data_IF_625485148593
#
_entry.id   IF_625485148593
#
_cell.length_a   1.000
_cell.length_b   1.000
_cell.length_c   1.000
_cell.angle_alpha   90.00
_cell.angle_beta   90.00
_cell.angle_gamma   90.00
#
_symmetry.space_group_name_H-M   'P 1'
#
loop_
_entity.id
_entity.type
_entity.pdbx_description
1 polymer ?
#
# COMPACT_ATOMS: atom_id res chain seq x y z
N UNK A 1 -19.98 4.25 48.20
CA UNK A 1 -19.50 5.50 48.61
C UNK A 1 -19.30 6.33 47.94
N UNK A 2 -20.37 7.40 47.49
CA UNK A 2 -19.98 8.14 46.88
C UNK A 2 -18.54 8.61 45.57
N UNK A 3 -18.73 9.39 44.43
CA UNK A 3 -18.36 10.51 44.05
C UNK A 3 -18.82 10.58 43.05
N UNK A 4 -19.70 11.93 42.34
CA UNK A 4 -20.28 12.20 41.42
C UNK A 4 -19.26 13.11 40.98
N UNK A 5 -18.75 13.57 39.62
CA UNK A 5 -18.66 15.05 39.36
C UNK A 5 -18.96 15.42 37.93
N UNK A 6 -19.69 16.51 38.11
CA UNK A 6 -20.50 17.33 37.56
C UNK A 6 -19.48 18.13 36.23
N UNK A 7 -20.07 18.05 35.21
CA UNK A 7 -20.35 18.90 33.87
C UNK A 7 -19.75 20.27 34.26
N UNK A 8 -18.99 21.25 33.15
CA UNK A 8 -18.56 22.27 32.83
C UNK A 8 -19.08 22.64 30.85
N UNK A 9 -20.40 23.01 30.73
CA UNK A 9 -20.89 23.53 30.10
C UNK A 9 -19.68 24.98 29.29
N UNK A 10 -19.27 24.73 28.38
CA UNK A 10 -18.63 26.34 28.10
C UNK A 10 -19.64 26.81 26.86
N UNK A 11 -20.57 28.23 27.60
CA UNK A 11 -21.26 28.89 26.08
C UNK A 11 -20.08 29.96 25.86
N UNK A 12 -19.70 30.29 24.52
CA UNK A 12 -19.04 31.40 23.83
C UNK A 12 -20.26 32.46 24.12
N UNK A 13 -19.52 33.12 24.46
CA UNK A 13 -20.96 34.17 23.96
C UNK A 13 -20.72 35.12 22.52
N UNK A 14 -21.07 35.30 21.47
CA UNK A 14 -21.04 35.96 20.40
C UNK A 14 -21.05 37.54 20.91
N UNK A 15 -19.88 38.78 20.36
CA UNK A 15 -19.75 39.94 19.91
C UNK A 15 -20.27 40.43 18.82
N UNK A 16 -21.34 41.27 19.07
CA UNK A 16 -21.15 41.85 17.47
C UNK A 16 -20.32 42.93 17.15
N UNK A 17 -20.08 42.72 15.90
CA UNK A 17 -18.87 43.98 15.11
C UNK A 17 -19.61 44.98 14.55
N UNK A 18 -18.98 45.89 14.94
CA UNK A 18 -20.08 47.06 14.06
C UNK A 18 -18.88 47.48 12.49
N UNK A 19 -20.31 47.96 11.67
CA UNK A 19 -20.31 48.68 10.30
C UNK A 19 -18.78 48.85 9.69
N UNK A 20 -18.88 48.09 8.54
CA UNK A 20 -17.47 48.41 7.56
C UNK A 20 -18.07 49.08 6.27
N UNK A 21 -17.47 50.84 6.32
CA UNK A 21 -17.32 51.52 5.35
C UNK A 21 -17.50 51.01 3.59
N UNK A 22 -18.51 51.04 2.99
CA UNK A 22 -18.60 50.94 1.71
C UNK A 22 -17.60 51.65 1.05
N UNK A 23 -16.40 50.95 0.07
CA UNK A 23 -15.18 51.64 -0.94
C UNK A 23 -16.06 50.66 -2.29
N UNK A 24 -16.45 51.88 -2.91
CA UNK A 24 -16.39 51.61 -4.05
C UNK A 24 -15.17 50.95 -4.84
N UNK A 25 -15.11 49.56 -5.25
CA UNK A 25 -14.14 49.24 -5.82
C UNK A 25 -14.58 48.85 -7.39
N UNK A 26 -13.92 49.69 -8.55
CA UNK A 26 -13.63 49.71 -9.62
C UNK A 26 -13.45 48.37 -9.82
N UNK A 27 -14.27 47.18 -10.14
CA UNK A 27 -13.39 45.69 -10.69
C UNK A 27 -13.61 46.02 -11.73
N UNK A 28 -12.17 46.13 -12.78
CA UNK A 28 -12.11 45.59 -13.41
C UNK A 28 -11.95 43.98 -13.49
N UNK A 29 -12.61 43.20 -13.87
CA UNK A 29 -12.67 42.08 -14.13
C UNK A 29 -11.53 40.85 -15.26
N UNK A 30 -10.61 41.05 -14.73
CA UNK A 30 -9.10 40.47 -15.05
C UNK A 30 -9.92 38.96 -15.54
N UNK A 31 -10.28 38.86 -16.54
CA UNK A 31 -10.64 37.51 -16.94
C UNK A 31 -9.25 36.39 -17.16
N UNK A 32 -9.31 35.17 -16.31
CA UNK A 32 -8.11 34.52 -16.51
C UNK A 32 -8.15 34.29 -17.90
N UNK A 33 -6.66 33.47 -18.65
CA UNK A 33 -6.23 33.18 -19.68
C UNK A 33 -6.91 32.35 -19.76
N UNK A 34 -7.87 31.54 -20.57
CA UNK A 34 -8.40 30.17 -21.10
C UNK A 34 -6.95 29.06 -20.45
N UNK A 35 -7.70 28.51 -19.33
CA UNK A 35 -6.77 27.45 -19.38
C UNK A 35 -7.13 26.07 -20.49
N UNK A 36 -4.77 26.30 -21.13
CA UNK A 36 -4.60 25.84 -21.98
C UNK A 36 -4.62 23.87 -21.40
N UNK A 37 -5.46 23.20 -21.98
CA UNK A 37 -5.67 21.67 -21.27
C UNK A 37 -4.15 20.97 -21.50
N UNK A 38 -3.46 21.05 -21.59
CA UNK A 38 -2.55 19.85 -21.67
C UNK A 38 -2.77 18.87 -22.49
N UNK A 39 -2.52 18.58 -23.52
CA UNK A 39 -2.87 17.20 -24.43
C UNK A 39 -2.59 16.76 -23.41
N UNK A 40 -3.35 15.10 -23.20
CA UNK A 40 -3.45 14.07 -22.67
C UNK A 40 -2.48 13.18 -23.06
N UNK A 41 -1.31 12.68 -22.53
CA UNK A 41 -0.82 12.05 -22.88
C UNK A 41 -1.37 10.61 -23.14
N UNK A 42 -1.82 9.89 -24.32
CA UNK A 42 -2.20 8.70 -24.32
C UNK A 42 -1.16 7.79 -24.13
N UNK A 43 -1.41 7.22 -22.67
CA UNK A 43 -0.05 6.15 -22.39
C UNK A 43 -0.04 4.67 -23.36
N UNK A 44 0.60 4.14 -24.03
CA UNK A 44 0.57 3.49 -25.18
C UNK A 44 0.95 2.08 -24.12
N UNK A 45 -0.18 1.64 -24.47
CA UNK A 45 -0.07 -0.09 -23.76
C UNK A 45 1.82 -0.47 -23.66
N UNK A 46 1.94 -1.14 -22.39
CA UNK A 46 2.81 -1.60 -22.25
C UNK A 46 3.49 -2.93 -23.47
N UNK A 47 4.88 -2.79 -24.02
CA UNK A 47 4.73 -3.94 -24.71
C UNK A 47 5.09 -5.43 -23.70
N UNK A 48 4.97 -6.64 -25.03
CA UNK A 48 5.04 -7.76 -23.73
C UNK A 48 6.52 -8.62 -23.63
N UNK A 49 7.27 -7.75 -24.44
CA UNK A 49 8.81 -7.55 -23.88
C UNK A 49 9.41 -7.15 -22.42
N UNK A 50 8.42 -5.54 -22.17
CA UNK A 50 8.52 -4.99 -20.90
C UNK A 50 7.52 -5.60 -19.89
N UNK A 51 6.44 -6.55 -20.21
CA UNK A 51 6.46 -7.45 -19.11
C UNK A 51 6.97 -8.70 -18.73
N UNK A 52 7.61 -8.93 -19.94
CA UNK A 52 9.14 -9.75 -19.93
C UNK A 52 9.79 -9.89 -18.71
N UNK A 53 10.01 -8.56 -19.01
CA UNK A 53 11.24 -7.74 -18.27
C UNK A 53 11.28 -7.70 -16.49
N UNK A 54 9.35 -7.66 -16.64
CA UNK A 54 9.41 -8.07 -14.59
C UNK A 54 9.41 -9.64 -14.62
N UNK A 55 9.96 -10.15 -13.58
CA UNK A 55 9.98 -10.94 -12.47
C UNK A 55 8.70 -11.36 -11.87
N UNK A 56 8.69 -12.30 -12.36
CA UNK A 56 7.46 -12.76 -10.95
C UNK A 56 7.79 -12.86 -9.21
N UNK A 57 7.11 -12.03 -8.32
CA UNK A 57 7.21 -12.12 -7.24
C UNK A 57 6.77 -13.25 -6.46
N UNK A 58 7.47 -13.77 -6.29
CA UNK A 58 7.28 -14.95 -5.09
C UNK A 58 6.84 -15.03 -3.95
N UNK A 59 5.68 -15.30 -3.54
CA UNK A 59 5.07 -14.97 -1.97
C UNK A 59 4.73 -16.60 -1.80
N UNK A 60 5.37 -16.68 -0.29
CA UNK A 60 5.02 -17.85 0.40
C UNK A 60 3.71 -17.38 1.47
N UNK A 61 2.33 -18.55 2.15
CA UNK A 61 1.62 -18.14 2.76
C UNK A 61 1.06 -19.35 3.72
N UNK A 62 1.54 -19.08 4.60
CA UNK A 62 1.57 -20.23 5.51
C UNK A 62 0.21 -20.02 6.52
N UNK A 63 -0.64 -20.89 5.49
CA UNK A 63 -2.27 -20.40 6.13
C UNK A 63 -2.91 -21.27 6.78
N UNK A 64 -4.04 -20.99 7.31
CA UNK A 64 -4.91 -21.65 8.25
C UNK A 64 -6.23 -21.48 7.65
N UNK A 65 -6.78 -22.15 7.27
CA UNK A 65 -8.41 -22.40 6.85
C UNK A 65 -9.39 -22.43 7.60
N UNK A 66 -9.14 -22.78 9.04
CA UNK A 66 -10.03 -22.65 10.26
C UNK A 66 -10.39 -20.92 10.74
N UNK A 67 -9.26 -19.97 10.31
CA UNK A 67 -8.56 -18.43 10.67
C UNK A 67 -9.39 -17.80 9.12
N UNK A 68 -10.35 -17.18 9.92
CA UNK A 68 -10.94 -16.09 8.52
C UNK A 68 -10.21 -14.86 7.83
N UNK A 69 -9.32 -14.58 8.97
CA UNK A 69 -8.55 -13.61 8.49
C UNK A 69 -7.59 -14.31 7.62
N UNK A 70 -7.28 -15.38 7.43
CA UNK A 70 -6.07 -16.22 6.40
C UNK A 70 -6.80 -16.25 5.21
N UNK A 71 -7.94 -16.46 5.30
CA UNK A 71 -8.59 -16.88 4.13
C UNK A 71 -9.03 -15.28 2.89
N UNK A 72 -9.06 -14.57 4.21
CA UNK A 72 -9.49 -12.96 3.45
C UNK A 72 -7.84 -12.43 2.72
N UNK A 73 -6.82 -13.07 3.43
CA UNK A 73 -5.72 -12.43 2.88
C UNK A 73 -5.19 -13.08 1.14
N UNK A 74 -5.61 -14.57 1.73
CA UNK A 74 -5.54 -15.72 0.64
C UNK A 74 -6.24 -15.14 -0.81
N UNK A 75 -7.51 -14.91 -0.61
CA UNK A 75 -8.73 -14.23 -1.61
C UNK A 75 -8.00 -12.89 -2.09
N UNK A 76 -7.44 -12.29 -1.36
CA UNK A 76 -6.93 -10.80 -1.56
C UNK A 76 -5.69 -10.74 -2.96
N UNK A 77 -4.90 -11.85 -1.99
CA UNK A 77 -3.62 -12.43 -2.90
C UNK A 77 -4.33 -13.24 -4.28
N UNK A 78 -4.88 -14.10 -4.39
CA UNK A 78 -5.94 -14.32 -5.55
C UNK A 78 -6.37 -13.73 -6.38
N UNK A 79 -7.02 -12.32 -5.83
CA UNK A 79 -7.35 -11.21 -6.68
C UNK A 79 -6.11 -10.10 -7.23
N UNK A 80 -5.30 -9.79 -6.13
CA UNK A 80 -4.18 -9.20 -6.59
C UNK A 80 -3.60 -9.83 -8.04
N UNK A 81 -3.57 -10.95 -7.81
CA UNK A 81 -2.65 -11.53 -8.85
C UNK A 81 -3.53 -11.81 -10.59
N UNK A 82 -4.93 -11.42 -10.17
CA UNK A 82 -5.72 -11.12 -11.53
C UNK A 82 -6.09 -10.01 -11.75
N UNK A 83 -5.96 -8.86 -10.89
CA UNK A 83 -6.32 -7.55 -11.02
C UNK A 83 -6.41 -6.48 -10.78
N UNK A 84 -4.75 -6.55 -9.98
CA UNK A 84 -4.50 -5.74 -9.37
C UNK A 84 -4.44 -4.15 -9.72
N UNK A 85 -4.86 -2.78 -9.57
CA UNK A 85 -4.80 -2.86 -8.35
C UNK A 85 -6.72 -3.04 -8.00
N UNK A 86 -7.57 -3.15 -7.23
CA UNK A 86 -8.77 -3.38 -6.82
C UNK A 86 -9.15 -1.39 -7.08
N UNK A 87 -10.10 -1.56 -8.03
CA UNK A 87 -10.51 -0.16 -8.47
C UNK A 87 -10.44 1.18 -7.23
N UNK A 88 -9.84 2.22 -7.40
CA UNK A 88 -9.99 3.12 -6.55
C UNK A 88 -11.22 3.45 -6.48
N UNK A 89 -12.07 3.92 -5.02
CA UNK A 89 -13.34 3.84 -4.99
C UNK A 89 -14.06 5.23 -5.23
N UNK A 90 -12.80 6.12 -6.02
CA UNK A 90 -13.11 7.31 -6.80
C UNK A 90 -12.90 7.53 -8.00
N UNK A 91 -13.89 7.34 -9.18
CA UNK A 91 -13.18 7.14 -10.51
C UNK A 91 -12.33 8.80 -11.18
N UNK A 92 -12.66 9.55 -10.56
CA UNK A 92 -12.35 11.25 -10.88
C UNK A 92 -11.05 11.34 -11.14
N UNK A 93 -9.75 10.69 -10.61
CA UNK A 93 -8.40 10.93 -10.65
C UNK A 93 -7.97 10.36 -12.00
N UNK A 94 -7.98 10.60 -12.92
CA UNK A 94 -7.78 10.03 -14.17
C UNK A 94 -6.20 10.03 -14.70
N UNK A 95 -5.36 10.26 -13.62
CA UNK A 95 -3.90 10.28 -13.53
C UNK A 95 -3.22 8.80 -12.49
N UNK A 96 -4.72 8.79 -11.71
CA UNK A 96 -3.75 8.18 -10.85
C UNK A 96 -4.54 6.33 -11.48
N UNK A 97 -5.11 6.25 -12.16
CA UNK A 97 -6.02 5.27 -12.72
C UNK A 97 -5.18 4.53 -13.86
N UNK A 98 -4.83 5.61 -14.40
CA UNK A 98 -3.15 5.37 -16.49
C UNK A 98 -2.09 4.67 -15.98
N UNK A 99 -1.19 4.53 -14.80
CA UNK A 99 -0.18 4.61 -14.20
C UNK A 99 -0.16 3.00 -13.27
N UNK A 100 -1.48 2.54 -13.08
CA UNK A 100 -1.25 1.13 -12.42
C UNK A 100 -2.20 0.04 -13.32
N UNK A 101 -1.45 -0.13 -14.81
CA UNK A 101 -1.80 -0.88 -15.59
C UNK A 101 -1.35 -2.14 -15.25
N UNK A 102 -2.10 -3.24 -14.95
CA UNK A 102 -2.38 -4.40 -15.00
C UNK A 102 -2.01 -5.69 -13.78
N UNK A 103 -1.95 -6.74 -13.71
CA UNK A 103 -2.34 -7.80 -12.89
C UNK A 103 -0.71 -7.50 -12.06
N UNK A 104 -0.82 -8.10 -10.80
CA UNK A 104 0.58 -7.99 -10.36
C UNK A 104 1.12 -9.71 -10.76
N UNK A 105 2.21 -10.15 -11.13
CA UNK A 105 2.81 -11.18 -11.55
C UNK A 105 3.22 -11.91 -10.10
N UNK A 106 2.06 -12.16 -9.68
CA UNK A 106 2.77 -12.88 -8.04
C UNK A 106 2.43 -14.46 -8.25
N UNK A 107 3.57 -14.99 -8.31
CA UNK A 107 3.56 -16.22 -7.40
C UNK A 107 3.42 -16.83 -5.94
N UNK A 108 2.29 -17.50 -5.54
CA UNK A 108 1.63 -17.42 -4.78
C UNK A 108 1.76 -19.34 -4.21
N UNK A 109 3.12 -19.83 -2.90
CA UNK A 109 2.93 -21.02 -2.84
C UNK A 109 2.16 -20.95 -1.37
N UNK A 110 1.18 -21.95 -1.33
CA UNK A 110 0.51 -21.90 -0.27
C UNK A 110 0.79 -22.82 0.26
N UNK A 111 1.25 -22.84 1.79
CA UNK A 111 1.30 -23.73 2.52
C UNK A 111 0.27 -23.80 4.01
N UNK A 112 -0.50 -24.95 3.90
CA UNK A 112 -1.80 -25.23 4.95
C UNK A 112 -0.85 -26.01 6.13
N UNK A 113 0.04 -25.61 6.80
CA UNK A 113 0.79 -25.85 7.75
C UNK A 113 1.84 -24.86 8.33
N UNK A 114 1.77 -24.95 9.83
CA UNK A 114 2.97 -24.40 10.81
C UNK A 114 4.02 -24.45 10.37
N UNK A 115 4.78 -22.89 10.50
CA UNK A 115 6.20 -22.88 10.06
C UNK A 115 7.08 -23.77 10.91
N UNK A 116 8.31 -24.67 10.09
CA UNK A 116 8.96 -25.27 10.91
C UNK A 116 9.71 -24.65 11.76
N UNK A 117 10.64 -25.08 12.68
CA UNK A 117 11.57 -24.62 13.32
C UNK A 117 12.82 -23.49 13.07
N UNK A 118 13.39 -24.05 11.42
CA UNK A 118 14.00 -23.40 10.72
C UNK A 118 13.68 -22.62 9.82
N UNK A 119 12.55 -22.92 9.31
CA UNK A 119 11.65 -21.30 8.86
C UNK A 119 10.99 -20.13 9.88
N UNK A 120 10.93 -20.59 11.17
CA UNK A 120 10.97 -19.58 11.68
C UNK A 120 12.06 -18.76 12.50
N UNK A 121 13.35 -19.41 12.61
CA UNK A 121 14.36 -18.85 12.40
C UNK A 121 14.66 -18.32 11.01
N UNK A 122 14.85 -18.65 9.63
CA UNK A 122 14.65 -17.92 8.72
C UNK A 122 13.29 -16.53 8.96
N UNK A 123 12.76 -16.41 8.86
CA UNK A 123 11.59 -15.47 9.43
C UNK A 123 11.57 -14.75 10.32
N UNK A 124 12.87 -14.94 10.93
CA UNK A 124 13.10 -13.82 12.37
C UNK A 124 13.64 -12.74 11.87
N UNK A 125 14.73 -12.58 10.78
CA UNK A 125 15.19 -11.17 10.53
C UNK A 125 14.00 -10.18 9.67
N UNK A 126 13.06 -11.04 9.10
CA UNK A 126 12.23 -10.34 8.11
C UNK A 126 11.12 -9.29 9.01
N UNK A 127 11.41 -9.70 10.74
CA UNK A 127 9.94 -9.32 11.95
C UNK A 127 11.01 -7.98 12.34
N UNK A 128 9.93 -7.07 12.57
CA UNK A 128 11.05 -5.27 12.68
C UNK A 128 11.00 -5.47 13.84
N UNK A 129 10.81 -6.32 15.14
CA UNK A 129 11.22 -6.51 16.68
C UNK A 129 12.21 -7.40 17.09
N UNK A 130 12.10 -8.43 15.66
CA UNK A 130 13.44 -9.35 15.81
C UNK A 130 13.13 -10.24 17.09
N UNK A 131 12.00 -10.75 17.05
CA UNK A 131 11.74 -11.33 18.63
C UNK A 131 10.49 -12.67 18.04
N UNK A 132 10.39 -13.58 18.23
CA UNK A 132 9.53 -14.60 18.25
C UNK A 132 8.42 -14.05 18.69
N UNK A 133 8.25 -13.37 20.11
CA UNK A 133 7.16 -13.06 20.42
C UNK A 133 6.12 -12.52 19.25
N UNK A 134 6.97 -11.32 18.09
CA UNK A 134 6.21 -10.96 17.17
C UNK A 134 5.52 -11.54 16.39
N UNK A 135 5.15 -13.24 16.43
CA UNK A 135 4.74 -14.32 15.10
C UNK A 135 3.14 -14.30 16.30
N UNK A 136 3.13 -14.03 17.62
CA UNK A 136 2.27 -14.09 18.22
C UNK A 136 0.74 -13.55 18.17
N UNK A 137 -0.42 -13.93 18.13
CA UNK A 137 -1.47 -12.63 18.72
C UNK A 137 -1.08 -11.86 19.98
N UNK A 138 -1.82 -10.78 19.65
CA UNK A 138 -1.73 -9.88 20.74
C UNK A 138 -1.95 -10.13 22.23
N UNK A 139 -3.33 -11.49 22.48
CA UNK A 139 -4.26 -11.70 23.44
C UNK A 139 -3.02 -12.93 23.64
N UNK A 140 -2.54 -13.18 22.84
CA UNK A 140 -1.81 -14.71 23.38
C UNK A 140 -0.73 -13.99 24.18
N UNK A 141 0.28 -13.14 23.24
CA UNK A 141 1.26 -11.93 24.50
C UNK A 141 1.07 -12.27 25.79
N UNK A 142 0.00 -11.73 26.27
CA UNK A 142 -0.54 -11.47 27.43
C UNK A 142 -1.23 -12.29 28.12
N UNK A 143 -1.15 -13.61 28.10
CA UNK A 143 -1.94 -15.01 28.62
C UNK A 143 -0.76 -15.93 28.70
N UNK A 144 0.06 -15.67 28.19
CA UNK A 144 0.91 -17.30 27.87
C UNK A 144 2.45 -16.87 28.89
N UNK A 145 2.46 -17.82 30.07
CA UNK A 145 3.66 -17.29 30.98
C UNK A 145 4.85 -17.44 29.81
N UNK A 146 5.29 -18.20 29.34
CA UNK A 146 6.19 -18.60 28.28
C UNK A 146 6.45 -17.86 27.07
N UNK A 147 6.50 -16.92 27.43
CA UNK A 147 7.13 -15.99 25.73
C UNK A 147 8.59 -16.85 25.36
N UNK A 148 8.03 -17.45 24.08
CA UNK A 148 9.35 -18.25 22.61
C UNK A 148 10.35 -17.69 22.69
N UNK A 149 11.75 -17.84 23.68
CA UNK A 149 13.07 -16.77 23.09
C UNK A 149 13.81 -17.81 22.03
N UNK A 150 13.02 -18.77 21.30
CA UNK A 150 14.25 -19.17 20.29
C UNK A 150 13.19 -19.78 19.61
N UNK A 151 13.19 -20.17 18.16
CA UNK A 151 12.99 -21.08 17.18
C UNK A 151 12.20 -22.02 17.98
N UNK A 152 12.54 -23.29 18.52
CA UNK A 152 12.69 -24.11 18.95
C UNK A 152 11.15 -24.12 20.08
N UNK A 153 11.57 -23.38 20.69
CA UNK A 153 10.28 -23.19 22.06
C UNK A 153 8.98 -22.55 21.16
N UNK A 154 9.21 -21.96 19.92
CA UNK A 154 8.21 -20.77 19.30
C UNK A 154 7.62 -22.24 18.55
N UNK A 155 8.41 -22.76 17.93
CA UNK A 155 7.93 -24.24 17.00
C UNK A 155 6.66 -24.97 17.73
N UNK A 156 7.45 -25.41 19.26
CA UNK A 156 6.44 -26.54 20.25
C UNK A 156 5.35 -25.82 20.63
N UNK A 157 5.63 -24.45 20.73
CA UNK A 157 4.10 -23.64 21.26
C UNK A 157 3.06 -23.48 20.78
N UNK A 158 3.59 -23.17 19.11
CA UNK A 158 2.78 -23.18 18.00
C UNK A 158 1.66 -24.85 17.91
N UNK A 159 2.69 -25.41 17.50
CA UNK A 159 2.52 -27.18 17.85
C UNK A 159 1.12 -27.41 18.85
N UNK A 160 2.17 -26.86 19.93
CA UNK A 160 0.45 -27.29 21.00
C UNK A 160 -0.53 -26.74 21.04
N UNK A 161 -0.56 -25.52 20.59
CA UNK A 161 -1.63 -24.55 20.78
C UNK A 161 -0.96 -23.74 19.37
N UNK A 162 -2.01 -23.94 17.99
CA UNK A 162 -1.91 -23.09 16.71
C UNK A 162 -2.42 -21.87 17.07
N UNK A 163 -3.75 -21.80 17.71
CA UNK A 163 -4.64 -20.30 17.75
C UNK A 163 -3.70 -18.91 18.23
N UNK A 164 -2.34 -19.64 18.99
CA UNK A 164 -1.22 -18.01 19.24
C UNK A 164 -0.16 -17.66 18.21
N UNK A 165 -0.52 -18.35 17.33
CA UNK A 165 0.08 -17.41 15.86
C UNK A 165 -0.98 -16.80 15.62
N UNK A 166 -0.12 -15.32 15.38
CA UNK A 166 -1.22 -14.56 14.23
C UNK A 166 -1.25 -14.76 12.65
N UNK A 167 -2.24 -15.67 12.36
CA UNK A 167 -2.22 -15.87 10.98
C UNK A 167 -2.66 -14.68 10.20
N UNK A 168 -2.66 -14.57 8.81
CA UNK A 168 -1.81 -16.02 7.88
C UNK A 168 -0.01 -14.71 8.38
N UNK A 169 0.69 -15.52 7.53
CA UNK A 169 2.06 -15.58 7.69
C UNK A 169 2.36 -15.33 6.12
N UNK A 170 2.44 -14.23 5.78
CA UNK A 170 3.18 -14.16 4.00
C UNK A 170 4.12 -13.33 4.14
N UNK A 171 5.38 -13.98 3.19
CA UNK A 171 6.84 -13.76 3.08
C UNK A 171 6.92 -13.59 1.65
N UNK A 172 8.01 -12.39 1.68
CA UNK A 172 8.69 -12.28 0.05
C UNK A 172 9.83 -12.61 0.30
N UNK A 173 10.61 -13.91 0.18
CA UNK A 173 11.56 -14.36 0.52
C UNK A 173 13.14 -13.43 -0.48
N UNK A 174 12.53 -12.64 -1.90
CA UNK A 174 13.39 -12.13 -2.65
C UNK A 174 13.59 -10.69 -1.67
N UNK A 175 12.63 -10.00 -1.61
CA UNK A 175 12.57 -8.86 -0.87
C UNK A 175 13.00 -8.92 0.57
N UNK A 176 13.36 -9.98 1.15
CA UNK A 176 13.06 -9.99 2.82
C UNK A 176 11.78 -9.35 3.86
N UNK A 177 11.14 -9.13 2.86
CA UNK A 177 9.48 -8.91 4.27
C UNK A 177 8.48 -9.77 4.44
N UNK A 178 8.21 -9.36 5.82
CA UNK A 178 7.35 -10.29 6.16
C UNK A 178 6.17 -9.48 6.43
N UNK A 179 4.65 -10.12 5.90
CA UNK A 179 3.96 -9.56 6.51
C UNK A 179 2.76 -10.80 7.69
N UNK A 180 2.77 -10.64 8.94
CA UNK A 180 2.10 -11.37 9.82
C UNK A 180 1.01 -10.96 10.06
N UNK A 181 -0.28 -11.75 10.23
CA UNK A 181 -1.46 -11.58 10.09
C UNK A 181 -2.67 -10.60 9.00
N UNK A 182 -3.26 -10.27 9.07
CA UNK A 182 -4.29 -9.28 8.19
C UNK A 182 -3.53 -7.98 7.86
N UNK A 183 -3.17 -7.53 8.80
CA UNK A 183 -3.06 -5.71 8.68
C UNK A 183 -1.59 -5.20 8.30
N UNK A 184 -0.44 -5.90 7.96
CA UNK A 184 0.54 -5.46 7.11
C UNK A 184 0.45 -6.20 5.97
N UNK A 185 -0.72 -6.85 5.49
CA UNK A 185 -0.31 -7.52 4.18
C UNK A 185 -0.32 -6.62 3.51
N UNK A 186 -1.56 -5.80 3.13
CA UNK A 186 -1.89 -4.10 2.47
C UNK A 186 -0.40 -3.59 2.08
N UNK A 187 -0.05 -3.29 2.68
CA UNK A 187 1.58 -2.82 3.27
C UNK A 187 2.95 -3.51 1.82
N UNK A 188 3.12 -4.70 2.47
CA UNK A 188 3.56 -5.72 0.86
C UNK A 188 3.02 -5.65 0.01
N UNK A 189 1.88 -5.45 -0.34
CA UNK A 189 1.46 -5.40 -2.01
C UNK A 189 1.81 -4.16 -2.46
N UNK A 190 1.75 -2.80 -1.38
CA UNK A 190 1.80 -1.66 -2.05
C UNK A 190 3.53 -1.77 -2.07
N UNK A 191 4.21 -2.00 -1.34
CA UNK A 191 5.83 -2.19 -1.58
C UNK A 191 6.10 -2.63 -2.92
N UNK A 192 5.58 -4.10 -3.23
CA UNK A 192 5.50 -5.12 -4.21
C UNK A 192 5.14 -4.15 -5.65
N UNK A 193 4.11 -3.13 -5.83
CA UNK A 193 3.51 -2.50 -6.26
C UNK A 193 4.29 -1.33 -6.95
N UNK A 194 4.82 -0.88 -6.23
CA UNK A 194 6.32 0.51 -6.03
C UNK A 194 7.15 0.13 -6.75
N UNK A 195 7.85 -1.36 -6.05
CA UNK A 195 8.64 -1.80 -6.79
C UNK A 195 8.71 -1.93 -8.21
N UNK A 196 7.94 -2.64 -8.57
CA UNK A 196 7.27 -3.18 -9.73
C UNK A 196 7.18 -1.12 -10.77
N UNK A 197 6.53 -0.41 -10.37
CA UNK A 197 6.45 0.73 -11.17
C UNK A 197 8.23 1.67 -11.02
N UNK A 198 8.96 1.44 -10.12
CA UNK A 198 9.77 1.91 -9.96
C UNK A 198 10.84 1.10 -11.28
N UNK A 199 10.77 0.20 -11.31
CA UNK A 199 11.23 -0.99 -12.66
C UNK A 199 10.51 0.16 -14.26
N UNK A 200 9.54 -0.19 -13.93
CA UNK A 200 8.99 0.86 -15.28
C UNK A 200 9.46 1.78 -15.83
N UNK A 201 9.57 2.68 -14.66
CA UNK A 201 10.31 4.00 -15.22
C UNK A 201 11.20 4.31 -15.69
N UNK A 202 12.10 3.33 -15.33
CA UNK A 202 13.61 2.84 -16.13
C UNK A 202 13.25 2.58 -17.45
N UNK A 203 12.16 1.76 -17.90
CA UNK A 203 12.39 1.10 -19.18
C UNK A 203 11.96 2.44 -20.44
N UNK A 204 10.85 3.26 -19.58
CA UNK A 204 10.23 4.19 -20.80
C UNK A 204 11.58 5.27 -20.29
N UNK A 205 12.61 5.95 -21.40
CA UNK A 205 13.24 7.18 -21.01
C UNK A 205 12.28 7.96 -20.79
N UNK A 206 12.41 9.17 -20.13
CA UNK A 206 11.16 10.29 -20.44
C UNK A 206 11.36 10.79 -21.69
N UNK A 207 10.41 10.75 -22.71
CA UNK A 207 11.06 11.75 -24.11
C UNK A 207 11.22 13.23 -23.49
N UNK A 208 12.68 12.78 -24.39
CA UNK A 208 13.39 14.05 -24.19
C UNK A 208 12.88 15.52 -24.28
N UNK A 209 13.29 16.37 -23.61
CA UNK A 209 12.23 17.81 -23.96
C UNK A 209 12.11 17.58 -25.72
N UNK A 210 11.23 18.15 -25.95
CA UNK A 210 10.16 17.71 -27.79
C UNK A 210 11.79 19.23 -28.26
N UNK A 211 12.22 18.50 -28.82
CA UNK A 211 13.43 19.35 -29.36
C UNK A 211 12.16 20.45 -30.03
N UNK A 212 13.54 21.96 -29.53
CA UNK A 212 12.83 23.00 -29.31
C UNK A 212 12.83 23.07 -30.79
N UNK A 213 11.31 24.02 -31.03
CA UNK A 213 10.65 23.86 -32.63
C UNK A 213 12.13 24.75 -33.39
N UNK A 214 12.44 24.16 -34.65
CA UNK A 214 13.39 24.93 -35.92
C UNK A 214 12.57 26.13 -35.60
N UNK A 215 13.81 27.39 -35.35
CA UNK A 215 13.96 28.75 -35.17
C UNK A 215 12.75 29.54 -36.91
N UNK A 216 11.81 30.13 -36.23
CA UNK A 216 10.79 30.54 -36.95
C UNK A 216 11.79 31.14 -38.44
N UNK A 217 11.46 30.37 -39.83
CA UNK A 217 12.06 30.82 -41.05
C UNK A 217 11.50 31.82 -41.47
N UNK A 218 12.09 33.28 -41.05
CA UNK A 218 11.50 34.36 -41.55
C UNK A 218 11.22 34.50 -43.25
N UNK A 219 9.59 34.26 -43.37
CA UNK A 219 9.27 34.51 -45.20
C UNK A 219 9.28 35.89 -45.14
N UNK A 220 10.38 35.86 -45.93
CA UNK A 220 10.43 37.19 -46.58
C UNK A 220 9.02 37.53 -47.70
N UNK A 221 8.56 38.34 -47.61
CA UNK A 221 7.56 38.99 -48.28
C UNK A 221 8.22 39.53 -49.54
N UNK A 222 8.25 39.09 -51.15
CA UNK A 222 8.66 40.26 -52.17
C UNK A 222 7.29 41.24 -52.41
#
# INVERSE_FOLDING_TARGET
MFSRRLIRCALAQLRPSPSVLAHSYSSRIRLPPPRQKKPVKLALPLTDEMWAAIEPTTFTVFHNPVHATSMQVLRALETARLEFPPPPRNPTSSVAAKIYRGPLKLEIVVQKRVPTVDEFRALLPFQASHSYSGFMTTVAQATVRETPTNAQAMGDLVKRKPKLLDWPLVVDWEHGECSIGGRSFLGLLKSTANRRRKVLRKIDPEPGPPAAPPPAEWIDYD
#
